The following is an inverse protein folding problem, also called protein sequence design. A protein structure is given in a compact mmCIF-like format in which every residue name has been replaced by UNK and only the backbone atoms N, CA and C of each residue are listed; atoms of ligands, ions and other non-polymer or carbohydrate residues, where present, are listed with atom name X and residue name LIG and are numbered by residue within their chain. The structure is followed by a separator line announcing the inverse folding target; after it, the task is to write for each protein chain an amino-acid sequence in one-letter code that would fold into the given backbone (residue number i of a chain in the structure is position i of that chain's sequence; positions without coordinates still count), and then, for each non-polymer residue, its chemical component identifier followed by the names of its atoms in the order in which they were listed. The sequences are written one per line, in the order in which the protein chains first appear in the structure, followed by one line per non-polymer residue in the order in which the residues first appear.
data_IF_020229256720
#
_entry.id   IF_020229256720
#
_cell.length_a   1.000
_cell.length_b   1.000
_cell.length_c   1.000
_cell.angle_alpha   90.00
_cell.angle_beta   90.00
_cell.angle_gamma   90.00
#
_symmetry.space_group_name_H-M   'P 1'
#
loop_
_entity.id
_entity.type
_entity.pdbx_description
1 polymer ?
#
# COMPACT_ATOMS: atom_id res chain seq x y z
N UNK A 1 14.51 2.69 -2.95
CA UNK A 1 14.17 1.37 -2.29
C UNK A 1 15.46 0.52 -1.73
N UNK A 2 15.84 0.07 -2.77
CA UNK A 2 16.94 -0.86 -3.12
C UNK A 2 17.96 -0.60 -2.14
N UNK A 3 18.57 0.56 -1.88
CA UNK A 3 19.66 1.41 -1.20
C UNK A 3 19.42 1.43 0.16
N UNK A 4 18.38 1.63 0.83
CA UNK A 4 18.46 1.92 2.08
C UNK A 4 18.07 1.06 2.65
N UNK A 5 17.33 -0.18 2.19
CA UNK A 5 17.11 -1.35 2.36
C UNK A 5 18.54 -2.32 3.15
N UNK A 6 19.90 -2.01 2.03
CA UNK A 6 21.01 -2.11 2.28
C UNK A 6 21.93 -1.36 3.81
N UNK A 7 21.50 -0.17 3.76
CA UNK A 7 21.72 0.77 4.67
C UNK A 7 21.21 0.30 6.18
N UNK A 8 20.30 -1.19 6.24
CA UNK A 8 19.65 -1.03 7.59
C UNK A 8 18.95 0.08 7.63
N UNK A 9 18.07 0.80 6.85
CA UNK A 9 17.27 1.80 6.95
C UNK A 9 15.86 1.58 6.39
N UNK A 10 14.88 0.55 6.85
CA UNK A 10 13.58 -0.14 5.99
C UNK A 10 12.40 1.30 6.48
N UNK A 11 12.67 1.53 6.94
CA UNK A 11 11.25 2.88 7.64
C UNK A 11 11.72 4.18 6.83
N UNK A 12 13.00 4.83 6.44
CA UNK A 12 13.31 5.35 5.52
C UNK A 12 12.86 5.25 4.17
N UNK A 13 13.06 4.06 3.78
CA UNK A 13 12.59 3.54 2.55
C UNK A 13 11.26 3.57 2.32
N UNK A 14 10.38 2.93 3.32
CA UNK A 14 8.95 2.91 2.91
C UNK A 14 8.40 4.49 3.15
N UNK A 15 8.69 5.05 3.73
CA UNK A 15 8.37 6.64 4.20
C UNK A 15 8.50 7.31 2.99
N UNK A 16 10.12 7.23 2.19
CA UNK A 16 10.02 8.23 0.82
C UNK A 16 9.34 7.61 -0.07
N UNK A 17 9.64 6.51 -0.48
CA UNK A 17 8.77 5.74 -1.82
C UNK A 17 6.81 5.81 -1.28
N UNK A 18 6.39 6.06 -0.20
CA UNK A 18 5.23 6.30 0.03
C UNK A 18 4.80 7.65 -0.41
N UNK A 19 5.50 8.27 0.00
CA UNK A 19 5.35 9.88 -0.35
C UNK A 19 5.46 10.44 -1.31
N UNK A 20 6.21 9.38 -2.31
CA UNK A 20 6.65 9.82 -3.91
C UNK A 20 5.54 8.92 -4.49
N UNK A 21 4.72 7.99 -4.38
CA UNK A 21 3.89 7.40 -4.85
C UNK A 21 2.57 8.27 -4.40
N UNK A 22 2.43 8.65 -3.34
CA UNK A 22 1.35 9.78 -3.29
C UNK A 22 0.99 10.92 -3.96
N UNK A 23 2.65 11.80 -4.21
CA UNK A 23 2.54 12.86 -5.41
C UNK A 23 2.93 12.56 -6.28
N UNK A 24 3.05 11.72 -6.71
CA UNK A 24 2.59 10.82 -8.19
C UNK A 24 1.52 11.42 -9.05
N UNK A 25 0.35 11.65 -7.53
CA UNK A 25 -1.06 11.65 -7.85
C UNK A 25 -1.61 13.21 -7.88
N UNK A 26 -0.65 13.99 -7.08
CA UNK A 26 -1.07 15.77 -6.92
C UNK A 26 -1.86 16.56 -8.66
N UNK A 27 -1.56 15.63 -9.78
CA UNK A 27 -1.97 16.35 -10.91
C UNK A 27 -3.62 15.57 -11.36
N UNK A 28 -4.22 14.63 -10.20
CA UNK A 28 -5.11 13.76 -10.67
C UNK A 28 -6.34 14.66 -10.01
N UNK A 29 -7.68 14.56 -10.58
CA UNK A 29 -8.75 15.54 -10.42
C UNK A 29 -8.94 15.00 -8.90
N UNK A 30 -9.38 16.04 -8.49
CA UNK A 30 -10.16 16.20 -6.82
C UNK A 30 -9.43 15.42 -5.96
N UNK A 31 -7.96 15.60 -6.51
CA UNK A 31 -7.14 14.95 -5.16
C UNK A 31 -7.06 16.29 -3.82
N UNK A 32 -6.55 15.93 -2.53
CA UNK A 32 -7.26 16.89 -1.51
C UNK A 32 -6.32 15.98 -0.46
N UNK A 33 -5.84 16.70 0.57
CA UNK A 33 -5.20 16.09 1.92
C UNK A 33 -6.03 14.77 2.35
N UNK A 34 -7.38 14.36 1.98
CA UNK A 34 -7.66 13.28 2.76
C UNK A 34 -6.92 11.99 1.37
N UNK A 35 -7.46 12.26 0.40
CA UNK A 35 -6.87 11.38 -1.28
C UNK A 35 -5.29 11.18 -0.80
N UNK A 36 -4.68 12.44 -0.38
CA UNK A 36 -3.26 12.03 -0.20
C UNK A 36 -2.90 11.17 1.16
N UNK A 37 -3.30 11.22 2.25
CA UNK A 37 -3.39 10.26 3.06
C UNK A 37 -3.51 8.91 2.68
N UNK A 38 -4.91 8.45 1.80
CA UNK A 38 -5.23 7.45 1.99
C UNK A 38 -4.22 6.48 0.82
N UNK A 39 -3.63 7.59 -0.73
CA UNK A 39 -2.31 6.64 -1.06
C UNK A 39 -1.37 6.73 -0.72
N UNK A 40 -0.99 7.52 0.13
CA UNK A 40 0.41 7.33 1.31
C UNK A 40 0.59 6.36 2.17
N UNK A 41 -0.74 5.68 2.96
CA UNK A 41 -1.19 4.61 3.86
C UNK A 41 -1.13 3.46 2.98
N UNK A 42 -1.71 3.59 1.49
CA UNK A 42 -1.37 2.47 0.55
C UNK A 42 -0.34 2.38 -0.15
N UNK A 43 0.27 3.03 0.04
CA UNK A 43 2.31 3.31 -0.69
C UNK A 43 2.69 2.17 0.44
N UNK A 44 2.49 2.63 1.94
CA UNK A 44 3.09 2.06 3.00
C UNK A 44 3.13 0.62 2.83
N UNK A 45 1.58 0.17 2.83
CA UNK A 45 1.24 -0.99 2.38
C UNK A 45 2.26 -1.91 1.40
N UNK A 46 2.51 -1.11 0.15
CA UNK A 46 3.23 -1.67 -1.21
C UNK A 46 4.60 -2.07 -0.77
N UNK A 47 4.92 -0.93 -0.12
CA UNK A 47 6.54 -0.93 0.16
C UNK A 47 6.48 -1.53 1.26
N UNK A 48 5.89 -2.69 2.22
CA UNK A 48 5.77 -3.46 3.40
C UNK A 48 5.69 -4.69 2.57
N UNK A 49 4.93 -4.93 1.58
CA UNK A 49 4.55 -6.16 1.02
C UNK A 49 5.99 -6.32 0.08
N UNK A 50 6.81 -5.45 -0.79
CA UNK A 50 8.06 -5.71 -1.38
C UNK A 50 9.22 -5.78 -0.38
N UNK A 51 9.02 -5.52 0.61
CA UNK A 51 9.75 -5.91 1.89
C UNK A 51 9.87 -7.32 2.14
N UNK A 52 8.62 -8.15 2.01
CA UNK A 52 8.34 -8.78 2.52
C UNK A 52 8.58 -10.05 1.08
N UNK A 53 8.18 -9.52 0.41
CA UNK A 53 8.46 -10.63 -0.99
C UNK A 53 9.86 -10.21 -1.84
N UNK A 54 10.23 -9.08 -1.63
CA UNK A 54 11.21 -8.92 -1.97
C UNK A 54 11.37 -8.59 -4.00
N UNK A 55 9.90 -9.11 -4.62
CA UNK A 55 9.25 -8.62 -5.58
C UNK A 55 8.69 -7.44 -5.85
N UNK A 56 9.02 -6.77 -6.90
CA UNK A 56 8.27 -5.64 -7.44
C UNK A 56 6.93 -5.67 -8.21
N UNK A 57 7.14 -6.81 -9.16
CA UNK A 57 6.06 -7.59 -9.95
C UNK A 57 4.47 -7.59 -8.63
N UNK A 58 4.90 -7.96 -7.62
CA UNK A 58 3.76 -8.38 -7.03
C UNK A 58 2.94 -7.32 -6.56
N UNK A 59 4.01 -5.75 -6.07
CA UNK A 59 3.53 -4.60 -5.77
C UNK A 59 2.61 -3.91 -6.91
N UNK A 60 2.81 -4.50 -8.11
CA UNK A 60 1.99 -4.40 -10.09
C UNK A 60 0.75 -5.42 -9.87
N UNK A 61 1.01 -6.18 -9.55
CA UNK A 61 -0.14 -7.15 -9.37
C UNK A 61 -1.05 -6.65 -8.44
N UNK A 62 -1.23 -6.58 -7.37
CA UNK A 62 -1.83 -6.15 -6.07
C UNK A 62 -2.53 -4.49 -6.34
N UNK A 63 -1.63 -4.07 -7.26
CA UNK A 63 -2.09 -2.82 -7.22
C UNK A 63 -2.72 -2.77 -8.61
N UNK A 64 -2.83 -3.11 -9.72
CA UNK A 64 -3.58 -3.42 -10.62
C UNK A 64 -4.96 -4.31 -10.18
N UNK A 65 -4.76 -5.39 -9.67
CA UNK A 65 -6.07 -5.83 -8.81
C UNK A 65 -7.15 -5.08 -8.08
N UNK A 66 -6.34 -4.36 -7.48
CA UNK A 66 -6.92 -3.11 -6.79
C UNK A 66 -8.29 -2.33 -7.51
N UNK A 67 -7.05 -1.63 -8.72
CA UNK A 67 -7.87 -0.69 -9.57
C UNK A 67 -8.76 -1.50 -10.46
N UNK A 68 -8.41 -2.44 -10.96
CA UNK A 68 -9.47 -3.33 -11.82
C UNK A 68 -10.91 -3.50 -10.96
N UNK A 69 -10.90 -4.29 -9.41
CA UNK A 69 -11.62 -4.04 -9.05
C UNK A 69 -12.90 -2.81 -8.82
N UNK A 70 -11.88 -1.77 -8.17
CA UNK A 70 -12.51 -0.66 -8.20
C UNK A 70 -12.90 -0.04 -9.32
N UNK A 71 -12.20 0.00 -10.74
CA UNK A 71 -12.95 0.28 -11.48
C UNK A 71 -13.77 -0.55 -12.32
N UNK A 72 -13.48 -1.68 -12.91
CA UNK A 72 -13.70 -2.62 -13.79
C UNK A 72 -14.96 -3.52 -12.96
N UNK A 73 -15.23 -4.13 -11.58
CA UNK A 73 -15.98 -4.63 -11.55
C UNK A 73 -16.74 -3.78 -10.15
N UNK A 74 -16.35 -2.68 -9.77
CA UNK A 74 -17.84 -1.98 -8.90
C UNK A 74 -18.05 -0.51 -9.59
N UNK A 75 -17.00 0.07 -10.59
CA UNK A 75 -18.00 1.15 -11.43
C UNK A 75 -17.57 2.32 -10.17
N UNK A 76 -16.16 2.25 -9.39
CA UNK A 76 -16.15 3.51 -8.79
C UNK A 76 -14.69 3.78 -9.26
N UNK A 77 -14.88 5.58 -9.15
CA UNK A 77 -14.25 6.10 -9.59
C UNK A 77 -12.43 5.69 -9.11
N UNK A 78 -11.10 5.95 -9.95
CA UNK A 78 -9.97 5.54 -9.70
C UNK A 78 -9.33 6.39 -9.46
N UNK A 79 -8.76 6.45 -8.01
CA UNK A 79 -7.48 7.62 -7.99
C UNK A 79 -8.33 8.86 -8.33
N UNK A 80 -9.26 9.53 -8.75
CA UNK A 80 -9.91 10.58 -9.69
C UNK A 80 -10.07 10.40 -11.16
N UNK A 81 -9.77 9.45 -11.44
CA UNK A 81 -10.08 9.27 -12.93
C UNK A 81 -11.23 8.24 -13.04
N UNK A 82 -12.36 8.04 -14.30
CA UNK A 82 -13.14 7.73 -14.47
C UNK A 82 -12.89 6.09 -14.91
N UNK A 83 -14.02 5.76 -14.88
CA UNK A 83 -13.44 3.75 -14.57
C UNK A 83 -14.93 3.61 -16.28
N UNK A 84 -14.58 2.14 -16.29
CA UNK A 84 -15.31 1.56 -16.98
C UNK A 84 -16.58 0.99 -16.57
N UNK A 85 -16.83 0.61 -15.44
CA UNK A 85 -18.15 -0.20 -14.40
C UNK A 85 -19.03 -1.32 -15.29
N UNK A 86 -18.08 -2.13 -15.71
CA UNK A 86 -18.37 -3.31 -16.51
C UNK A 86 -19.16 -4.02 -15.99
N UNK A 87 -19.10 -4.49 -14.72
CA UNK A 87 -19.79 -5.58 -14.31
C UNK A 87 -20.73 -4.69 -12.84
N UNK A 88 -20.57 -4.02 -12.00
CA UNK A 88 -21.26 -3.04 -11.66
C UNK A 88 -20.61 -1.44 -11.84
N UNK A 89 -22.15 -0.75 -11.60
CA UNK A 89 -21.71 0.92 -11.63
C UNK A 89 -22.14 1.44 -10.10
N UNK A 90 -21.07 1.27 -9.42
CA UNK A 90 -21.71 2.24 -8.15
C UNK A 90 -22.17 3.20 -8.79
N UNK A 91 -23.07 3.96 -7.55
CA UNK A 91 -22.85 5.73 -7.53
C UNK A 91 -23.41 5.85 -6.24
N UNK A 92 -22.89 7.13 -6.19
CA UNK A 92 -22.17 7.95 -4.62
C UNK A 92 -24.20 8.52 -4.60
N UNK A 93 -24.95 7.21 -3.91
CA UNK A 93 -26.17 8.14 -3.13
C UNK A 93 -26.05 9.15 -1.74
N UNK A 94 -24.48 8.87 -1.09
CA UNK A 94 -24.94 9.55 0.25
C UNK A 94 -23.91 10.99 -0.21
N UNK A 95 -23.81 11.82 0.39
CA UNK A 95 -22.62 13.11 0.08
C UNK A 95 -21.56 12.88 1.07
N UNK A 96 -21.83 11.90 1.86
CA UNK A 96 -20.66 11.31 2.92
C UNK A 96 -19.10 10.89 1.97
N UNK A 97 -18.47 11.85 1.71
CA UNK A 97 -17.41 11.42 1.19
C UNK A 97 -16.06 10.88 2.31
N UNK A 98 -16.74 10.26 3.18
CA UNK A 98 -15.83 9.31 4.46
C UNK A 98 -16.34 7.97 4.15
N UNK A 99 -17.56 7.88 3.73
CA UNK A 99 -17.97 6.52 3.45
C UNK A 99 -17.46 6.04 1.68
N UNK A 100 -17.74 7.22 1.00
CA UNK A 100 -17.70 6.83 -0.58
C UNK A 100 -16.30 7.03 -1.43
N UNK A 101 -15.70 7.75 -0.50
CA UNK A 101 -14.43 8.89 -0.74
C UNK A 101 -14.73 9.91 -2.30
N UNK A 102 -15.70 9.78 -2.26
CA UNK A 102 -16.36 11.23 -3.46
C UNK A 102 -16.03 11.05 -4.80
N UNK A 103 -15.71 12.20 -5.31
CA UNK A 103 -15.15 11.95 -6.78
C UNK A 103 -14.19 11.64 -6.82
N UNK A 104 -13.03 11.49 -5.85
CA UNK A 104 -12.01 10.98 -6.44
C UNK A 104 -11.82 9.47 -6.01
N UNK A 105 -12.51 8.92 -5.77
CA UNK A 105 -12.99 7.15 -5.15
C UNK A 105 -12.63 6.76 -4.17
N UNK A 106 -12.99 5.39 -3.69
CA UNK A 106 -12.95 4.82 -2.01
C UNK A 106 -11.76 4.70 -1.73
N UNK A 107 -10.47 5.43 -2.27
CA UNK A 107 -9.21 4.89 -2.02
C UNK A 107 -8.90 6.44 -1.03
N UNK A 108 -9.62 7.35 -1.20
CA UNK A 108 -10.38 8.79 -0.27
C UNK A 108 -10.76 8.40 1.41
N UNK A 109 -12.06 7.35 1.24
CA UNK A 109 -12.55 7.04 2.11
C UNK A 109 -11.86 7.10 3.46
N UNK A 110 -12.73 7.54 4.54
CA UNK A 110 -11.86 6.90 5.89
C UNK A 110 -12.17 5.51 5.72
N UNK A 111 -13.10 4.32 5.11
CA UNK A 111 -13.18 3.00 5.45
C UNK A 111 -11.54 2.27 4.81
N UNK A 112 -11.33 3.48 3.61
CA UNK A 112 -10.21 2.74 3.34
C UNK A 112 -8.65 2.79 4.21
N UNK A 113 -8.58 4.13 4.18
CA UNK A 113 -7.75 4.87 5.17
C UNK A 113 -7.44 4.14 6.35
N UNK A 114 -8.33 3.57 7.11
CA UNK A 114 -8.50 2.85 8.48
C UNK A 114 -8.12 1.03 8.25
N UNK A 115 -8.47 0.94 6.74
CA UNK A 115 -7.84 -0.73 6.69
C UNK A 115 -6.71 -0.34 5.82
N UNK A 116 -6.11 0.90 5.48
CA UNK A 116 -4.97 0.57 4.98
C UNK A 116 -4.10 0.91 6.20
N UNK A 117 -4.40 1.61 7.20
CA UNK A 117 -3.88 2.09 8.48
C UNK A 117 -3.19 0.35 9.41
N UNK A 118 -4.45 -0.12 9.33
CA UNK A 118 -4.27 -1.41 10.25
C UNK A 118 -3.44 -2.53 9.41
N UNK A 119 -3.59 -2.27 7.80
CA UNK A 119 -2.62 -3.42 7.37
C UNK A 119 -1.46 -3.40 7.44
N UNK A 120 -0.93 -2.15 7.53
CA UNK A 120 0.12 -1.21 7.58
C UNK A 120 1.15 -1.75 8.58
N UNK A 121 -0.09 -1.41 10.46
CA UNK A 121 0.22 -2.17 11.37
C UNK A 121 0.84 -3.43 11.25
N UNK A 122 -0.21 -4.29 11.01
CA UNK A 122 -0.28 -5.57 10.71
C UNK A 122 1.44 -6.20 9.80
N UNK A 123 1.41 -5.98 8.19
CA UNK A 123 2.52 -6.32 7.86
C UNK A 123 3.59 -5.89 8.66
N UNK A 124 3.93 -4.54 9.43
CA UNK A 124 5.11 -4.34 10.53
C UNK A 124 5.09 -4.90 11.27
N UNK A 125 4.68 -5.31 11.84
CA UNK A 125 4.03 -6.44 13.15
C UNK A 125 5.33 -7.99 12.31
N UNK A 126 4.21 -8.52 11.40
CA UNK A 126 5.08 -9.32 10.58
C UNK A 126 6.54 -9.14 10.15
N UNK A 127 6.74 -8.20 9.31
CA UNK A 127 8.09 -7.95 9.23
C UNK A 127 9.23 -7.73 10.24
N UNK A 128 9.02 -7.12 11.74
CA UNK A 128 9.77 -7.24 12.86
C UNK A 128 9.71 -8.85 13.36
N UNK A 129 9.05 -9.63 13.13
CA UNK A 129 8.44 -10.91 13.89
C UNK A 129 9.62 -11.82 12.78
N UNK A 130 9.41 -11.95 11.41
CA UNK A 130 10.45 -12.43 10.39
C UNK A 130 11.83 -11.53 11.17
N UNK A 131 12.01 -10.44 11.33
CA UNK A 131 13.27 -10.74 12.14
C UNK A 131 14.18 -10.88 12.82
N UNK A 132 13.42 -11.53 13.83
CA UNK A 132 13.47 -11.57 15.14
C UNK A 132 12.91 -13.18 15.38
N UNK A 133 13.20 -14.60 14.78
CA UNK A 133 13.12 -15.75 15.47
C UNK A 133 14.09 -16.60 15.00
N UNK A 134 14.82 -17.43 15.31
CA UNK A 134 15.48 -18.87 15.15
C UNK A 134 16.84 -18.68 14.28
N UNK A 135 17.68 -17.62 14.26
CA UNK A 135 18.35 -17.80 13.44
C UNK A 135 19.23 -17.75 14.56
N UNK A 136 19.49 -17.09 15.59
CA UNK A 136 20.44 -17.08 16.99
C UNK A 136 19.98 -17.99 17.78
N UNK A 137 19.27 -19.18 17.99
CA UNK A 137 19.34 -20.42 18.88
C UNK A 137 19.97 -21.07 18.40
N UNK A 138 20.02 -21.86 17.26
CA UNK A 138 20.46 -23.16 16.82
C UNK A 138 22.45 -23.23 16.48
N UNK A 139 23.10 -24.13 17.32
CA UNK A 139 24.51 -23.95 17.63
C UNK A 139 24.79 -24.48 16.24
N UNK A 140 24.43 -24.18 15.40
CA UNK A 140 24.95 -25.39 13.78
C UNK A 140 25.68 -23.88 13.17
N UNK A 141 25.19 -22.62 13.96
CA UNK A 141 25.78 -21.53 12.96
C UNK A 141 27.47 -21.08 13.41
N UNK A 142 27.93 -21.65 14.49
CA UNK A 142 29.11 -21.27 14.92
C UNK A 142 30.68 -22.51 14.65
N UNK A 143 29.77 -23.22 13.92
CA UNK A 143 31.44 -24.05 12.79
C UNK A 143 31.48 -24.16 11.39
N UNK A 144 30.77 -23.17 10.80
CA UNK A 144 30.95 -22.85 9.76
C UNK A 144 31.95 -21.98 8.88
N UNK A 145 32.34 -20.91 10.11
CA UNK A 145 33.56 -19.92 9.90
C UNK A 145 34.89 -20.43 10.13
N UNK A 146 35.10 -21.68 10.19
CA UNK A 146 36.84 -21.75 10.79
C UNK A 146 37.39 -22.19 9.64
N UNK A 147 37.18 -22.62 8.19
CA UNK A 147 37.61 -22.76 6.87
C UNK A 147 38.26 -21.93 5.97
#
# INVERSE_FOLDING_TARGET
MGYWIKEKRPVLAVIINSILFSSLHIANPHFDWYSAMGLFLFGVVMSELRIINHNILMCGAVHAAWNFFEGTIFGTTVSGLPNIGLVFKSMNKTTSQMLTGGSFGIERSGVSILIYAVLAITLAIIIKKRKTPESLSSPTYLQADDV
#
